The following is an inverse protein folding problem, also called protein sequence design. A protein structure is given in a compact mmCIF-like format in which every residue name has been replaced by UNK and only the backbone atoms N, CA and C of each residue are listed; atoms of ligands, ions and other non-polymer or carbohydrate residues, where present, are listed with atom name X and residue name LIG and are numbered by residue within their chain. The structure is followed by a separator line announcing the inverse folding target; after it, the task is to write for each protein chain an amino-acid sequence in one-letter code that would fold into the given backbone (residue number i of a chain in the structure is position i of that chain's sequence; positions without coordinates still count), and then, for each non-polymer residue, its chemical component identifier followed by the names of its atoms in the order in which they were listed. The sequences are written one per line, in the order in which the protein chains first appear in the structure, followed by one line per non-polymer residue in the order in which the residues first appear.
data_IF_811009397805
#
_entry.id   IF_811009397805
#
_cell.length_a   1.000
_cell.length_b   1.000
_cell.length_c   1.000
_cell.angle_alpha   90.00
_cell.angle_beta   90.00
_cell.angle_gamma   90.00
#
_symmetry.space_group_name_H-M   'P 1'
#
loop_
_entity.id
_entity.type
_entity.pdbx_description
1 polymer ?
#
# COMPACT_ATOMS: atom_id res chain seq x y z
N UNK A 1 16.44 4.73 5.26
CA UNK A 1 16.05 3.16 5.73
C UNK A 1 16.57 2.83 6.42
N UNK A 2 15.48 2.25 7.66
CA UNK A 2 15.88 1.60 8.90
C UNK A 2 16.06 -0.16 8.61
N UNK A 3 17.22 -0.59 8.95
CA UNK A 3 16.80 -1.94 9.31
C UNK A 3 17.10 -2.69 10.87
N UNK A 4 15.91 -3.63 10.92
CA UNK A 4 16.01 -3.93 12.25
C UNK A 4 16.37 -5.36 12.10
N UNK A 5 17.13 -6.24 13.12
CA UNK A 5 17.48 -7.63 13.32
C UNK A 5 16.75 -8.03 14.47
N UNK A 6 17.09 -7.49 15.83
CA UNK A 6 16.28 -7.83 16.93
C UNK A 6 15.51 -6.70 17.88
N UNK A 7 14.11 -5.84 16.93
CA UNK A 7 13.70 -5.01 17.47
C UNK A 7 12.96 -4.28 16.97
N UNK A 8 12.48 -4.97 15.67
CA UNK A 8 11.52 -4.67 14.51
C UNK A 8 10.05 -5.02 15.14
N UNK A 9 8.93 -4.50 14.50
CA UNK A 9 7.66 -4.97 15.02
C UNK A 9 7.45 -6.77 14.29
N UNK A 10 6.44 -6.61 15.50
CA UNK A 10 6.29 -8.20 15.17
C UNK A 10 5.77 -8.53 13.53
N UNK A 11 5.95 -9.28 13.02
CA UNK A 11 5.88 -10.03 11.66
C UNK A 11 4.87 -11.55 11.58
N UNK A 12 3.93 -11.94 11.14
CA UNK A 12 2.95 -12.80 11.24
C UNK A 12 2.66 -13.23 9.63
N UNK A 13 2.13 -14.24 9.83
CA UNK A 13 1.88 -15.09 8.27
C UNK A 13 -0.05 -14.46 8.14
N UNK A 14 -0.54 -13.58 9.10
CA UNK A 14 -1.79 -12.26 8.73
C UNK A 14 -1.56 -10.98 8.60
N UNK A 15 -1.64 -10.91 7.03
CA UNK A 15 -1.38 -9.18 6.70
C UNK A 15 -1.96 -8.54 7.90
N UNK A 16 -3.36 -8.88 8.00
CA UNK A 16 -3.91 -7.59 8.86
C UNK A 16 -2.90 -7.31 10.55
N UNK A 17 -2.63 -8.31 11.03
CA UNK A 17 -1.93 -8.22 12.05
C UNK A 17 -0.66 -7.86 12.03
N UNK A 18 0.06 -8.05 10.98
CA UNK A 18 1.22 -7.48 10.88
C UNK A 18 1.09 -6.07 10.23
N UNK A 19 0.24 -5.78 9.38
CA UNK A 19 -0.37 -4.11 9.30
C UNK A 19 -0.14 -3.46 10.82
N UNK A 20 -1.25 -4.11 11.45
CA UNK A 20 -1.31 -3.45 12.97
C UNK A 20 -0.54 -3.36 13.75
N UNK A 21 0.22 -4.23 13.88
CA UNK A 21 1.53 -4.16 14.51
C UNK A 21 2.54 -2.80 14.34
N UNK A 22 3.10 -3.29 12.64
CA UNK A 22 4.11 -2.48 11.97
C UNK A 22 3.51 -0.78 12.01
N UNK A 23 2.38 -0.26 12.16
CA UNK A 23 1.56 0.80 12.40
C UNK A 23 2.46 1.27 13.48
N UNK A 24 1.81 0.65 14.49
CA UNK A 24 1.84 0.94 15.95
C UNK A 24 3.48 1.30 16.03
N UNK A 25 4.12 0.43 15.72
CA UNK A 25 5.83 0.56 16.04
C UNK A 25 5.93 1.40 15.23
N UNK A 26 5.62 1.89 13.89
CA UNK A 26 6.48 3.66 13.28
C UNK A 26 5.51 4.20 14.05
N UNK A 27 4.78 4.17 14.37
CA UNK A 27 4.26 5.43 15.29
C UNK A 27 5.29 5.99 16.70
N UNK A 28 5.99 5.24 17.27
CA UNK A 28 7.12 5.33 18.21
C UNK A 28 8.05 6.22 17.66
N UNK A 29 8.15 5.36 16.55
CA UNK A 29 9.73 6.50 16.23
C UNK A 29 9.42 7.60 14.96
N UNK A 30 8.37 7.93 14.58
CA UNK A 30 7.76 9.01 14.25
C UNK A 30 7.54 10.40 15.49
N UNK A 31 8.33 11.36 14.49
CA UNK A 31 8.14 12.51 15.31
C UNK A 31 6.99 13.39 15.44
N UNK A 32 6.05 13.67 15.95
CA UNK A 32 5.03 14.30 15.79
C UNK A 32 4.65 16.04 14.90
N UNK A 33 6.42 16.49 15.21
CA UNK A 33 6.74 17.67 14.41
C UNK A 33 6.50 17.72 12.95
N UNK A 34 6.23 17.72 12.04
CA UNK A 34 6.53 17.85 10.44
C UNK A 34 8.01 18.47 10.12
N UNK A 35 8.38 19.21 11.00
CA UNK A 35 9.29 19.78 10.49
C UNK A 35 10.64 18.89 11.47
N UNK A 36 10.35 17.84 11.89
CA UNK A 36 11.51 17.11 12.46
C UNK A 36 12.04 16.38 12.00
N UNK A 37 13.20 16.08 11.77
CA UNK A 37 14.04 15.25 11.33
C UNK A 37 14.20 13.63 11.09
N UNK A 38 13.68 13.33 12.10
CA UNK A 38 12.83 12.04 12.38
C UNK A 38 11.49 11.91 11.76
N UNK A 39 10.60 12.84 11.36
CA UNK A 39 9.06 13.35 11.15
C UNK A 39 9.47 12.36 9.37
N UNK A 40 7.87 11.49 9.43
CA UNK A 40 7.89 10.72 7.94
C UNK A 40 6.17 10.50 7.76
N UNK A 41 6.17 10.93 6.62
CA UNK A 41 4.55 11.55 5.98
C UNK A 41 3.60 9.30 6.22
N UNK A 42 4.78 8.29 5.51
CA UNK A 42 4.46 7.28 5.15
C UNK A 42 5.48 6.05 5.90
N UNK A 43 4.90 5.68 6.67
CA UNK A 43 5.72 4.28 6.89
C UNK A 43 6.03 2.80 5.66
N UNK A 44 7.09 1.73 5.19
CA UNK A 44 6.63 0.66 4.54
C UNK A 44 7.16 -0.07 5.28
N UNK A 45 6.97 -1.12 5.36
CA UNK A 45 7.44 -2.44 6.15
C UNK A 45 7.85 -3.38 4.55
N UNK A 46 9.39 -3.87 4.82
CA UNK A 46 9.48 -4.79 3.72
C UNK A 46 9.72 -6.05 4.41
N UNK A 47 9.08 -7.18 3.94
CA UNK A 47 9.57 -8.43 4.51
C UNK A 47 9.95 -9.41 3.57
N UNK A 48 10.64 -10.52 3.93
CA UNK A 48 10.41 -11.75 2.92
C UNK A 48 9.22 -12.67 3.57
N UNK A 49 8.68 -12.52 4.63
CA UNK A 49 8.02 -13.29 5.19
C UNK A 49 6.60 -13.32 4.57
N UNK A 50 6.02 -14.97 4.07
CA UNK A 50 4.92 -14.89 3.63
C UNK A 50 3.68 -13.95 4.26
N UNK A 51 3.02 -12.94 3.65
CA UNK A 51 1.74 -12.85 4.13
C UNK A 51 0.17 -13.14 3.66
N UNK A 52 -0.24 -13.20 4.30
CA UNK A 52 -1.76 -13.71 3.76
C UNK A 52 -2.92 -13.20 3.82
N UNK A 53 -3.98 -12.71 3.59
CA UNK A 53 -4.79 -12.18 4.15
C UNK A 53 -6.22 -12.86 4.84
N UNK A 54 -5.92 -14.02 4.36
CA UNK A 54 -6.61 -15.11 5.17
C UNK A 54 -5.82 -16.44 5.20
N UNK A 55 -6.35 -17.38 6.27
CA UNK A 55 -5.64 -18.79 6.32
C UNK A 55 -5.08 -19.45 5.10
N UNK A 56 -4.54 -20.33 4.95
CA UNK A 56 -4.14 -20.48 3.33
C UNK A 56 -4.59 -19.44 1.82
N UNK A 57 -4.64 -18.48 2.29
CA UNK A 57 -4.86 -17.33 1.10
C UNK A 57 -3.40 -16.49 1.34
N UNK A 58 -2.25 -17.18 0.39
CA UNK A 58 -1.18 -16.24 0.53
C UNK A 58 -0.86 -15.74 -0.77
N UNK A 59 -2.05 -15.10 -1.61
CA UNK A 59 -1.87 -14.69 -3.00
C UNK A 59 -1.93 -12.83 -2.93
N UNK A 60 -1.61 -12.35 -1.57
CA UNK A 60 -1.41 -11.23 -1.38
C UNK A 60 -0.01 -10.76 -1.17
N UNK A 61 0.85 -9.87 -1.37
CA UNK A 61 1.42 -9.23 -1.99
C UNK A 61 1.94 -8.05 -0.82
N UNK A 62 0.83 -7.07 -0.34
CA UNK A 62 1.32 -6.30 0.30
C UNK A 62 -0.45 -5.52 0.47
N UNK A 63 -0.59 -4.51 1.52
CA UNK A 63 -1.66 -4.19 2.54
C UNK A 63 -1.67 -2.87 3.09
N UNK A 64 -2.39 -2.27 2.59
CA UNK A 64 -2.19 -0.58 3.24
C UNK A 64 -3.47 -0.26 3.37
N UNK A 65 -4.13 0.87 4.40
CA UNK A 65 -5.32 0.78 4.90
C UNK A 65 -5.62 2.49 3.75
N UNK A 66 -6.81 2.59 3.14
CA UNK A 66 -7.26 3.54 2.27
C UNK A 66 -7.12 4.96 2.98
N UNK A 67 -6.67 6.22 2.44
CA UNK A 67 -6.59 7.56 2.63
C UNK A 67 -6.14 7.81 3.95
N UNK A 68 -5.14 7.37 4.37
CA UNK A 68 -4.24 7.54 5.75
C UNK A 68 -3.33 8.17 5.82
N UNK A 69 -2.79 8.88 4.53
CA UNK A 69 -1.42 9.53 4.31
C UNK A 69 -1.67 10.41 5.21
N UNK A 70 -2.57 10.88 6.26
CA UNK A 70 -1.87 11.89 7.15
C UNK A 70 -2.78 11.65 8.22
N UNK A 71 -2.92 10.23 8.94
CA UNK A 71 -3.32 9.61 9.91
C UNK A 71 -2.02 8.84 10.62
N UNK A 72 -0.88 9.70 11.34
CA UNK A 72 -0.16 8.73 11.84
C UNK A 72 0.31 8.04 12.70
N UNK A 73 -1.30 7.11 12.86
CA UNK A 73 -1.59 5.76 12.77
C UNK A 73 -1.82 4.82 12.76
N UNK A 74 -1.80 5.01 11.22
CA UNK A 74 -2.28 4.17 10.21
C UNK A 74 -2.18 4.70 8.61
N UNK A 75 -1.34 5.21 8.67
CA UNK A 75 -0.01 5.90 7.21
C UNK A 75 1.16 5.02 7.22
N UNK A 76 0.82 3.72 6.80
CA UNK A 76 2.04 2.22 6.93
C UNK A 76 1.05 1.43 5.71
N UNK A 77 2.13 0.92 5.52
CA UNK A 77 2.00 -0.21 4.45
C UNK A 77 2.79 -1.29 4.62
N UNK A 78 2.48 -2.51 4.47
CA UNK A 78 3.38 -3.72 4.41
C UNK A 78 3.48 -4.47 2.69
N UNK A 79 4.50 -5.10 2.76
CA UNK A 79 5.08 -5.71 1.65
C UNK A 79 5.85 -6.80 1.56
N UNK A 80 5.04 -7.57 0.77
CA UNK A 80 6.25 -9.31 0.66
C UNK A 80 7.18 -9.00 0.05
N UNK A 81 8.50 -8.61 -0.01
CA UNK A 81 9.31 -8.78 -0.84
C UNK A 81 9.59 -10.02 -2.06
N UNK A 82 9.21 -10.42 -2.90
CA UNK A 82 9.11 -10.83 -4.12
C UNK A 82 10.87 -10.20 -5.38
N UNK A 83 11.57 -9.64 -4.88
CA UNK A 83 12.46 -9.13 -5.87
C UNK A 83 12.07 -7.78 -5.88
N UNK A 84 12.29 -7.44 -7.80
CA UNK A 84 12.50 -6.07 -7.91
C UNK A 84 10.72 -5.95 -7.99
N UNK A 85 9.80 -6.65 -8.61
CA UNK A 85 8.50 -6.35 -8.63
C UNK A 85 7.93 -6.08 -7.49
N UNK A 86 8.54 -6.22 -6.50
CA UNK A 86 8.40 -5.35 -5.12
C UNK A 86 7.84 -4.07 -4.82
N UNK A 87 8.50 -2.90 -6.08
CA UNK A 87 7.84 -1.45 -6.58
C UNK A 87 7.31 -1.24 -6.82
N UNK A 88 6.73 -2.30 -7.49
CA UNK A 88 5.07 -2.29 -8.10
C UNK A 88 4.29 -2.13 -6.79
N UNK A 89 4.28 -3.00 -6.09
CA UNK A 89 3.52 -3.44 -5.24
C UNK A 89 3.60 -2.30 -4.03
N UNK A 90 4.80 -1.89 -3.69
CA UNK A 90 4.76 -0.56 -2.80
C UNK A 90 3.94 0.68 -3.50
N UNK A 91 4.42 1.16 -5.07
CA UNK A 91 3.42 1.81 -5.93
C UNK A 91 2.05 1.35 -5.39
N UNK A 92 1.90 0.46 -6.04
CA UNK A 92 -0.04 0.20 -5.84
C UNK A 92 -0.20 0.44 -3.95
N UNK A 93 0.52 0.14 -3.07
CA UNK A 93 -0.09 0.10 -1.65
C UNK A 93 -0.22 1.88 -1.18
N UNK A 94 0.73 2.55 -1.96
CA UNK A 94 1.20 4.09 -1.64
C UNK A 94 -0.21 4.70 -2.28
N UNK A 95 -0.52 4.12 -3.61
CA UNK A 95 -1.99 4.11 -3.88
C UNK A 95 -3.18 4.36 -2.80
N UNK A 96 -3.15 3.37 -2.06
CA UNK A 96 -3.95 2.92 -1.79
C UNK A 96 -4.40 4.09 0.00
N UNK A 97 -2.85 4.61 0.38
CA UNK A 97 -2.78 5.45 1.28
C UNK A 97 -2.91 6.81 1.00
N UNK A 98 -3.15 7.49 -0.36
CA UNK A 98 -3.51 8.19 -1.50
C UNK A 98 -5.40 8.29 -1.48
N UNK A 99 -5.67 7.34 -1.00
CA UNK A 99 -7.41 6.86 -1.15
C UNK A 99 -7.88 6.26 -2.62
N UNK A 100 -6.93 6.01 -3.06
CA UNK A 100 -6.81 5.21 -4.69
C UNK A 100 -7.64 4.13 -4.35
N UNK A 101 -8.76 3.84 -4.75
CA UNK A 101 -9.27 2.65 -4.91
C UNK A 101 -8.54 1.12 -5.89
N UNK A 102 -9.16 -0.03 -6.00
CA UNK A 102 -9.14 -0.65 -7.51
C UNK A 102 -9.57 -0.03 -8.42
N UNK A 103 -8.89 -0.60 -9.89
CA UNK A 103 -9.60 -0.04 -10.82
C UNK A 103 -10.88 -0.75 -11.78
N UNK A 104 -10.96 -1.88 -10.87
CA UNK A 104 -12.06 -2.56 -10.52
C UNK A 104 -13.66 -2.23 -9.76
N UNK A 105 -13.33 -1.20 -9.17
CA UNK A 105 -13.91 -0.59 -8.08
C UNK A 105 -15.16 -0.34 -8.63
N UNK A 106 -16.43 -0.30 -8.20
CA UNK A 106 -17.73 0.31 -8.37
C UNK A 106 -17.23 2.48 -8.42
N UNK A 107 -16.51 3.08 -7.83
CA UNK A 107 -16.08 4.17 -7.95
C UNK A 107 -15.23 4.56 -8.85
N UNK A 108 -14.72 3.66 -10.14
CA UNK A 108 -13.99 3.68 -10.78
C UNK A 108 -14.61 3.30 -12.24
N UNK A 109 -15.55 2.76 -12.47
CA UNK A 109 -16.49 2.28 -13.35
C UNK A 109 -16.66 3.22 -14.41
N UNK A 110 -16.78 4.68 -13.78
CA UNK A 110 -17.16 5.51 -15.01
C UNK A 110 -15.60 5.62 -15.59
N UNK A 111 -15.08 6.06 -15.01
CA UNK A 111 -13.55 5.91 -15.64
C UNK A 111 -12.78 5.10 -16.94
N UNK A 112 -13.43 3.84 -16.12
CA UNK A 112 -13.11 2.84 -16.95
C UNK A 112 -13.86 2.37 -18.14
N UNK A 113 -15.04 2.83 -18.29
CA UNK A 113 -16.42 2.52 -19.02
C UNK A 113 -15.79 2.56 -20.43
N UNK A 114 -14.97 2.74 -21.19
CA UNK A 114 -14.12 2.65 -21.98
C UNK A 114 -13.30 1.69 -22.25
N UNK A 115 -12.77 1.22 -21.26
CA UNK A 115 -11.66 0.10 -21.35
C UNK A 115 -11.92 -0.41 -20.07
N UNK A 116 -12.65 -1.30 -19.72
CA UNK A 116 -12.82 -2.16 -19.01
C UNK A 116 -11.70 -3.22 -18.17
N UNK A 117 -10.90 -3.36 -19.32
CA UNK A 117 -9.87 -4.63 -18.55
C UNK A 117 -8.59 -3.95 -19.06
N UNK A 118 -8.30 -2.13 -19.10
CA UNK A 118 -7.21 -1.11 -18.94
C UNK A 118 -6.66 -1.18 -17.65
N UNK A 119 -6.20 -2.15 -16.90
CA UNK A 119 -5.68 -2.43 -15.75
C UNK A 119 -4.60 -1.50 -15.59
N UNK A 120 -3.95 -0.58 -14.79
CA UNK A 120 -2.77 0.14 -14.03
C UNK A 120 -2.38 -0.10 -13.05
N UNK A 121 -1.44 0.74 -12.34
CA UNK A 121 -0.64 0.08 -10.74
C UNK A 121 -1.56 -0.29 -10.23
N UNK A 122 -3.17 0.04 -10.11
CA UNK A 122 -3.89 -0.02 -8.99
C UNK A 122 -5.19 -1.30 -9.14
N UNK A 123 -4.40 -2.15 -10.63
CA UNK A 123 -4.79 -3.47 -10.76
C UNK A 123 -5.23 -4.25 -9.44
N UNK A 124 -6.14 -4.77 -8.91
CA UNK A 124 -6.75 -5.49 -7.84
C UNK A 124 -5.63 -7.18 -8.16
N UNK A 125 -4.94 -7.58 -9.41
CA UNK A 125 -4.06 -8.43 -9.72
C UNK A 125 -2.74 -8.17 -10.68
N UNK A 126 -1.99 -8.72 -10.63
CA UNK A 126 -0.67 -8.86 -11.20
C UNK A 126 -0.61 -9.22 -12.66
N UNK A 127 -1.63 -9.20 -13.05
CA UNK A 127 -1.91 -9.98 -14.59
C UNK A 127 -0.77 -9.41 -15.89
N UNK A 128 -0.95 -10.58 -16.74
CA UNK A 128 0.04 -10.35 -18.12
C UNK A 128 -0.55 -9.02 -18.96
N UNK A 129 -1.79 -8.54 -18.57
CA UNK A 129 -2.69 -7.48 -19.55
C UNK A 129 -2.50 -6.01 -18.57
N UNK A 130 -1.84 -5.85 -17.60
CA UNK A 130 -1.58 -5.01 -16.08
C UNK A 130 -0.66 -3.75 -17.01
N UNK A 131 -0.82 -2.85 -16.93
CA UNK A 131 0.34 -1.69 -17.38
C UNK A 131 0.73 -1.10 -15.74
N UNK A 132 2.04 -1.68 -15.26
CA UNK A 132 2.52 -1.54 -13.73
C UNK A 132 3.24 -0.41 -13.74
N UNK A 133 3.05 0.45 -15.61
CA UNK A 133 4.55 1.96 -15.34
C UNK A 133 3.11 2.84 -15.16
N UNK A 134 1.87 2.17 -15.33
CA UNK A 134 0.98 4.04 -15.75
C UNK A 134 -0.03 3.95 -14.28
N UNK A 135 -0.67 4.84 -14.47
CA UNK A 135 -1.92 4.82 -13.33
C UNK A 135 -2.86 5.23 -14.33
N UNK A 136 -4.08 4.93 -13.95
CA UNK A 136 -5.57 4.77 -14.82
C UNK A 136 -6.33 6.26 -14.85
N UNK A 137 -6.76 6.80 -15.40
CA UNK A 137 -7.73 7.57 -15.49
C UNK A 137 -8.40 8.13 -13.98
N UNK A 138 -8.69 6.75 -13.26
CA UNK A 138 -9.69 6.51 -12.20
C UNK A 138 -8.65 7.01 -11.44
N UNK A 139 -7.38 6.64 -11.18
CA UNK A 139 -6.21 6.74 -10.30
C UNK A 139 -6.08 8.16 -10.30
N UNK A 140 -6.12 8.81 -11.30
CA UNK A 140 -5.70 10.14 -11.73
C UNK A 140 -6.48 11.16 -10.86
N UNK A 141 -8.40 10.64 -11.15
CA UNK A 141 -9.17 11.44 -10.78
C UNK A 141 -9.31 11.36 -8.97
N UNK A 142 -9.05 10.38 -8.52
CA UNK A 142 -9.35 9.56 -7.32
C UNK A 142 -8.08 10.45 -6.63
N UNK A 143 -6.82 10.69 -6.90
CA UNK A 143 -5.94 11.21 -6.39
C UNK A 143 -6.00 12.75 -6.28
N UNK A 144 -6.48 13.37 -7.18
CA UNK A 144 -6.89 15.20 -7.38
C UNK A 144 -8.10 15.38 -6.16
N UNK A 145 -9.08 14.50 -6.37
CA UNK A 145 -9.98 14.44 -5.15
C UNK A 145 -9.77 14.52 -3.65
N UNK A 146 -8.76 13.39 -3.39
CA UNK A 146 -7.97 13.30 -2.26
C UNK A 146 -7.45 14.62 -2.12
N UNK A 147 -6.10 14.98 -2.91
CA UNK A 147 -5.60 16.40 -2.77
C UNK A 147 -5.84 18.23 -2.45
N UNK A 148 -7.55 17.59 -2.91
CA UNK A 148 -8.20 18.76 -2.75
C UNK A 148 -8.99 19.52 -1.55
#
# INVERSE_FOLDING_TARGET
MCLWFNAGPHISENAQDTLQQFCRWQETYNDRNDDAMNHHDVAILLTRHDICRAPGKCDTLGLAELGTMCDSLRSCAIIEDNGLSAAFTITHELGHIFNIPHDDEPKCGHYMALNKHNYHIMAPTLEYNTHPWSWSACSAAMLSKFLE
#
